data_IF_472535306105
#
_entry.id   IF_472535306105
#
_cell.length_a   1.000
_cell.length_b   1.000
_cell.length_c   1.000
_cell.angle_alpha   90.00
_cell.angle_beta   90.00
_cell.angle_gamma   90.00
#
_symmetry.space_group_name_H-M   'P 1'
#
loop_
_entity.id
_entity.type
_entity.pdbx_description
1 polymer ?
#
# COMPACT_ATOMS: atom_id res chain seq x y z
N UNK A 1 -0.37 30.28 -12.49
CA UNK A 1 -0.95 29.06 -13.88
C UNK A 1 -0.70 29.53 -15.07
N UNK A 2 -0.73 29.14 -16.10
CA UNK A 2 -1.31 29.46 -17.42
C UNK A 2 -2.29 28.35 -18.30
N UNK A 3 -3.61 29.32 -17.72
CA UNK A 3 -4.73 28.81 -18.46
C UNK A 3 -5.33 29.48 -19.40
N UNK A 4 -5.12 29.81 -20.88
CA UNK A 4 -5.29 30.94 -21.98
C UNK A 4 -7.35 30.74 -21.99
N UNK A 5 -7.67 29.41 -21.56
CA UNK A 5 -9.24 29.17 -21.90
C UNK A 5 -10.02 29.93 -20.71
N UNK A 6 -9.29 29.85 -19.47
CA UNK A 6 -10.26 30.45 -18.50
C UNK A 6 -9.68 32.03 -18.14
N UNK A 7 -10.18 33.46 -18.80
CA UNK A 7 -9.82 34.87 -19.04
C UNK A 7 -9.78 35.39 -17.66
N UNK A 8 -10.55 34.75 -16.13
CA UNK A 8 -10.05 35.30 -14.82
C UNK A 8 -8.96 34.62 -14.35
N UNK A 9 -8.33 33.85 -15.18
CA UNK A 9 -6.84 33.19 -14.81
C UNK A 9 -5.82 34.53 -15.45
N UNK A 10 -5.78 35.01 -16.20
CA UNK A 10 -4.75 36.62 -16.31
C UNK A 10 -5.24 37.23 -16.04
N UNK A 11 -6.61 37.75 -15.15
CA UNK A 11 -6.97 39.16 -14.25
C UNK A 11 -6.38 38.68 -13.19
N UNK A 12 -6.31 37.61 -12.71
CA UNK A 12 -5.53 36.87 -11.24
C UNK A 12 -4.14 37.17 -11.29
N UNK A 13 -3.29 36.75 -12.25
CA UNK A 13 -2.31 36.60 -12.54
C UNK A 13 -1.12 38.31 -12.64
N UNK A 14 -2.34 38.94 -13.43
CA UNK A 14 -1.89 39.97 -13.26
C UNK A 14 -1.89 41.03 -12.18
N UNK A 15 -2.72 40.62 -11.24
CA UNK A 15 -3.10 41.46 -9.78
C UNK A 15 -2.14 40.40 -8.91
N UNK A 16 -1.83 38.80 -8.97
CA UNK A 16 -0.72 38.65 -8.92
C UNK A 16 0.78 38.91 -8.89
N UNK A 17 0.60 39.35 -9.80
CA UNK A 17 2.44 40.24 -10.35
C UNK A 17 2.78 41.57 -9.78
N UNK A 18 1.51 42.10 -9.59
CA UNK A 18 1.44 43.75 -8.97
C UNK A 18 1.66 43.54 -7.84
N UNK A 19 1.05 42.57 -6.85
CA UNK A 19 0.86 42.55 -4.93
C UNK A 19 2.60 41.73 -5.03
N UNK A 20 3.11 40.56 -6.01
CA UNK A 20 4.46 40.16 -5.65
C UNK A 20 5.44 41.53 -5.85
N UNK A 21 5.06 42.52 -6.30
CA UNK A 21 6.02 43.04 -6.42
C UNK A 21 6.04 44.15 -5.43
N UNK A 22 4.65 44.64 -4.99
CA UNK A 22 4.42 45.27 -3.74
C UNK A 22 4.89 44.96 -2.43
N UNK A 23 4.51 43.84 -2.28
CA UNK A 23 5.11 43.09 -0.94
C UNK A 23 6.25 42.28 -0.85
N UNK A 24 7.03 42.23 -2.47
CA UNK A 24 8.31 41.68 -2.19
C UNK A 24 8.44 40.44 -2.00
N UNK A 25 7.66 39.61 -2.72
CA UNK A 25 7.32 38.16 -2.33
C UNK A 25 7.25 37.88 -3.63
N UNK A 26 8.24 36.76 -3.95
CA UNK A 26 9.02 36.19 -5.28
C UNK A 26 7.40 35.09 -5.58
N UNK A 27 7.58 35.04 -7.01
CA UNK A 27 6.21 34.32 -7.78
C UNK A 27 6.88 32.92 -8.07
N UNK A 28 5.93 32.10 -8.10
CA UNK A 28 6.23 30.74 -8.68
C UNK A 28 5.10 30.15 -9.66
N UNK A 29 5.72 29.62 -10.74
CA UNK A 29 5.40 29.36 -11.75
C UNK A 29 4.74 27.50 -11.53
N UNK A 30 3.47 27.18 -11.85
CA UNK A 30 2.76 25.84 -11.85
C UNK A 30 1.57 25.93 -13.11
N UNK A 31 1.59 24.38 -13.16
CA UNK A 31 0.46 24.25 -14.11
C UNK A 31 -0.60 23.26 -13.95
N UNK A 32 -1.05 23.12 -12.50
CA UNK A 32 -1.61 22.49 -11.78
C UNK A 32 -2.13 20.77 -12.78
N UNK A 33 -1.43 20.20 -12.69
CA UNK A 33 -1.38 18.80 -13.65
C UNK A 33 -2.21 18.15 -12.86
N UNK A 34 -2.89 17.68 -13.94
CA UNK A 34 -4.05 16.28 -13.14
C UNK A 34 -3.63 15.61 -13.78
N UNK A 35 -2.95 14.76 -15.24
CA UNK A 35 -2.77 13.65 -15.96
C UNK A 35 -1.37 13.92 -16.32
N UNK A 36 -0.64 13.29 -17.73
CA UNK A 36 0.55 12.91 -18.12
C UNK A 36 0.23 13.80 -19.60
N UNK A 37 -0.35 13.47 -20.30
CA UNK A 37 -0.75 13.42 -21.57
C UNK A 37 -1.68 14.24 -21.56
N UNK A 38 -1.66 15.32 -23.35
CA UNK A 38 -2.79 16.08 -22.78
C UNK A 38 -4.03 15.25 -23.92
N UNK A 39 -4.05 14.10 -24.33
CA UNK A 39 -5.08 13.22 -24.79
C UNK A 39 -5.37 12.27 -23.41
N UNK A 40 -5.10 12.53 -22.10
CA UNK A 40 -5.77 11.88 -20.77
C UNK A 40 -6.75 12.46 -20.66
N UNK A 41 -7.40 13.90 -21.34
CA UNK A 41 -8.44 14.71 -20.80
C UNK A 41 -9.51 14.18 -20.55
N UNK A 42 -10.10 13.29 -21.46
CA UNK A 42 -10.94 12.47 -21.78
C UNK A 42 -11.39 11.52 -20.47
N UNK A 43 -10.47 10.47 -20.64
CA UNK A 43 -9.81 9.23 -19.12
C UNK A 43 -10.27 10.10 -17.99
N UNK A 44 -9.68 11.41 -17.84
CA UNK A 44 -9.61 12.40 -16.71
C UNK A 44 -11.24 12.90 -16.39
N UNK A 45 -11.88 13.50 -17.36
CA UNK A 45 -12.97 13.73 -17.12
C UNK A 45 -14.21 12.31 -16.91
N UNK A 46 -13.88 11.26 -17.53
CA UNK A 46 -14.87 10.16 -16.90
C UNK A 46 -14.42 10.02 -15.33
N UNK A 47 -13.31 10.05 -14.80
CA UNK A 47 -13.00 9.68 -13.71
C UNK A 47 -13.55 11.09 -12.95
N UNK A 48 -13.28 12.35 -12.90
CA UNK A 48 -14.29 13.35 -12.14
C UNK A 48 -15.76 12.82 -12.46
N UNK A 49 -16.13 12.72 -13.68
CA UNK A 49 -17.91 12.18 -13.21
C UNK A 49 -18.55 10.94 -12.41
N UNK A 50 -17.09 9.85 -12.29
CA UNK A 50 -17.41 8.83 -11.56
C UNK A 50 -17.21 8.81 -9.75
N UNK A 51 -16.16 10.34 -9.93
CA UNK A 51 -16.30 10.58 -8.45
C UNK A 51 -17.75 11.79 -7.73
N UNK A 52 -18.26 12.12 -8.55
CA UNK A 52 -19.07 13.73 -8.93
C UNK A 52 -20.49 12.26 -8.89
N UNK A 53 -20.18 11.22 -9.42
CA UNK A 53 -21.75 10.60 -9.46
C UNK A 53 -22.71 11.57 -11.02
N UNK A 54 -21.91 11.82 -11.82
CA UNK A 54 -22.20 12.27 -13.18
C UNK A 54 -22.30 11.45 -14.37
N UNK A 55 -22.62 11.44 -15.14
CA UNK A 55 -22.56 11.56 -16.57
C UNK A 55 -22.09 12.19 -17.42
N UNK A 56 -21.32 11.80 -18.09
CA UNK A 56 -20.69 13.18 -19.32
C UNK A 56 -21.71 14.06 -20.07
N UNK A 57 -23.11 13.34 -20.33
CA UNK A 57 -24.30 14.37 -20.97
C UNK A 57 -24.64 14.98 -19.79
N UNK A 58 -24.19 15.37 -18.53
CA UNK A 58 -24.74 16.42 -17.65
C UNK A 58 -24.25 17.63 -17.66
N UNK A 59 -25.03 18.18 -18.29
CA UNK A 59 -24.94 20.22 -18.52
C UNK A 59 -23.98 20.83 -17.34
N UNK A 60 -24.44 20.51 -16.21
CA UNK A 60 -23.99 21.35 -14.67
C UNK A 60 -23.10 20.13 -13.88
N UNK A 61 -22.30 19.82 -14.78
CA UNK A 61 -21.58 19.26 -14.02
C UNK A 61 -19.74 19.41 -13.82
N UNK A 62 -19.14 19.18 -12.87
CA UNK A 62 -17.69 19.59 -12.77
C UNK A 62 -16.96 19.24 -13.78
N UNK A 63 -16.29 19.49 -15.19
CA UNK A 63 -15.50 19.20 -16.05
C UNK A 63 -14.18 20.72 -16.08
N UNK A 64 -12.74 19.60 -16.40
CA UNK A 64 -12.04 20.04 -16.59
C UNK A 64 -11.56 20.66 -17.65
N UNK A 65 -12.65 19.80 -18.91
CA UNK A 65 -12.49 20.02 -20.79
C UNK A 65 -12.55 21.25 -20.98
N UNK A 66 -11.73 21.67 -22.61
CA UNK A 66 -11.29 22.78 -22.88
C UNK A 66 -10.10 23.71 -22.25
N UNK A 67 -9.45 23.32 -20.91
CA UNK A 67 -8.29 23.85 -20.74
C UNK A 67 -7.51 22.33 -20.63
N UNK A 68 -5.78 22.33 -20.87
CA UNK A 68 -4.75 21.23 -20.73
C UNK A 68 -4.47 21.41 -19.58
N UNK A 69 -4.32 20.76 -18.58
CA UNK A 69 -3.95 20.40 -17.30
C UNK A 69 -3.20 19.25 -16.93
N UNK A 70 -2.18 18.82 -18.47
CA UNK A 70 -1.60 17.58 -18.41
C UNK A 70 0.07 18.03 -18.00
N UNK A 71 0.80 17.32 -17.80
CA UNK A 71 2.26 17.79 -17.63
C UNK A 71 3.28 18.36 -18.62
N UNK A 72 3.41 19.39 -18.73
CA UNK A 72 3.72 20.66 -19.76
C UNK A 72 5.08 20.36 -19.77
N UNK A 73 5.51 20.17 -20.84
CA UNK A 73 7.46 20.35 -21.20
C UNK A 73 7.58 21.95 -20.59
N UNK A 74 9.04 21.91 -20.48
CA UNK A 74 9.73 23.32 -19.85
C UNK A 74 9.66 24.32 -20.82
N UNK A 75 10.00 23.62 -22.58
CA UNK A 75 9.44 24.69 -23.17
C UNK A 75 8.40 25.77 -23.19
N UNK A 76 7.12 24.96 -23.65
CA UNK A 76 5.71 25.20 -23.48
C UNK A 76 5.70 25.87 -22.30
N UNK A 77 6.39 25.70 -21.05
CA UNK A 77 5.92 26.42 -19.47
C UNK A 77 6.68 28.00 -20.09
N UNK A 78 7.76 27.62 -20.42
CA UNK A 78 8.78 28.95 -20.17
C UNK A 78 8.05 30.05 -21.73
N UNK A 79 7.72 29.39 -22.39
CA UNK A 79 6.68 30.80 -23.32
C UNK A 79 5.67 31.15 -22.62
N UNK A 80 4.79 30.12 -21.97
CA UNK A 80 3.62 30.68 -21.27
C UNK A 80 4.39 31.76 -20.54
N UNK A 81 5.38 31.52 -19.79
CA UNK A 81 5.56 32.50 -18.38
C UNK A 81 7.01 33.44 -19.23
N UNK A 82 6.80 33.72 -20.29
CA UNK A 82 8.05 34.79 -21.06
C UNK A 82 8.11 36.39 -20.32
N UNK A 83 6.58 36.48 -19.84
CA UNK A 83 6.85 37.79 -19.21
C UNK A 83 6.92 38.07 -17.61
N UNK A 84 7.23 36.74 -17.05
CA UNK A 84 7.62 36.82 -16.04
C UNK A 84 8.47 35.64 -15.68
N UNK A 85 9.74 35.48 -16.22
CA UNK A 85 10.58 34.23 -16.46
C UNK A 85 11.25 33.97 -15.00
N UNK A 86 11.12 35.10 -13.98
CA UNK A 86 11.68 34.31 -12.49
C UNK A 86 11.08 33.58 -11.97
N UNK A 87 9.55 33.33 -12.09
CA UNK A 87 8.46 32.41 -11.54
C UNK A 87 8.89 31.14 -12.02
N UNK A 88 9.18 30.80 -13.15
CA UNK A 88 10.02 29.41 -13.89
C UNK A 88 11.37 28.99 -12.96
N UNK A 89 12.28 29.95 -13.02
CA UNK A 89 13.11 29.96 -12.05
C UNK A 89 13.62 29.35 -10.61
N UNK A 90 12.69 30.35 -9.99
CA UNK A 90 12.05 30.25 -8.91
C UNK A 90 11.57 28.75 -8.47
N UNK A 91 10.88 27.86 -9.51
CA UNK A 91 10.77 26.46 -9.52
C UNK A 91 11.99 25.62 -8.85
N UNK A 92 12.63 26.22 -10.13
CA UNK A 92 13.97 24.96 -9.73
C UNK A 92 14.72 25.31 -8.33
N UNK A 93 14.57 27.10 -7.86
CA UNK A 93 15.33 26.87 -6.85
C UNK A 93 14.20 26.08 -5.20
N UNK A 94 13.19 26.12 -5.20
CA UNK A 94 12.26 25.62 -4.40
C UNK A 94 12.74 24.34 -4.56
N UNK A 95 12.81 23.56 -5.77
CA UNK A 95 12.81 22.46 -5.70
C UNK A 95 14.57 21.82 -5.11
N UNK A 96 15.52 22.69 -5.35
CA UNK A 96 16.47 22.56 -4.54
C UNK A 96 16.56 22.35 -3.10
N UNK A 97 15.98 23.49 -2.52
CA UNK A 97 15.70 23.51 -1.09
C UNK A 97 15.08 22.67 -0.41
N UNK A 98 14.16 21.88 -1.62
CA UNK A 98 13.35 20.91 -0.28
C UNK A 98 14.30 19.27 -0.37
N UNK A 99 14.92 18.82 0.78
CA UNK A 99 15.40 18.28 0.75
C UNK A 99 15.06 17.22 2.14
N UNK A 100 14.11 16.39 2.02
CA UNK A 100 13.37 15.61 2.42
C UNK A 100 14.02 14.12 2.32
N UNK A 101 14.86 13.39 4.08
CA UNK A 101 15.10 12.19 4.19
C UNK A 101 13.90 10.97 4.29
N UNK A 102 13.30 10.36 3.68
CA UNK A 102 12.52 9.12 4.72
C UNK A 102 13.85 8.28 4.77
N UNK A 103 13.43 7.84 5.96
CA UNK A 103 14.53 6.39 6.11
C UNK A 103 13.25 5.34 6.16
N UNK A 104 13.50 4.23 5.36
CA UNK A 104 12.81 2.69 5.12
C UNK A 104 13.84 1.43 5.51
N UNK A 105 14.84 2.06 6.22
CA UNK A 105 15.88 0.60 6.23
C UNK A 105 15.83 0.14 7.69
N UNK A 106 15.83 1.86 8.97
CA UNK A 106 15.51 1.61 10.00
C UNK A 106 14.15 0.89 10.78
N UNK A 107 14.35 -0.41 11.26
CA UNK A 107 13.06 -1.03 11.83
C UNK A 107 13.01 -0.27 13.07
N UNK A 108 11.93 0.12 13.82
CA UNK A 108 11.71 0.63 14.68
C UNK A 108 10.74 -0.38 15.83
N UNK A 109 11.18 -1.38 16.51
CA UNK A 109 10.43 -1.90 17.04
C UNK A 109 9.81 -1.43 18.72
N UNK A 110 8.60 -2.23 18.96
CA UNK A 110 8.45 -0.90 20.09
C UNK A 110 8.85 -1.92 21.43
N UNK A 111 9.28 -1.14 22.64
CA UNK A 111 9.94 -2.21 23.65
C UNK A 111 8.57 -2.57 24.11
N UNK A 112 9.43 -3.77 24.66
CA UNK A 112 8.81 -4.78 25.08
C UNK A 112 9.14 -4.85 26.92
N UNK A 113 7.92 -4.55 27.87
CA UNK A 113 8.47 -4.36 29.15
C UNK A 113 8.84 -5.59 29.82
N UNK A 114 10.32 -5.22 30.13
CA UNK A 114 10.95 -6.69 30.52
C UNK A 114 11.03 -6.37 32.29
N UNK A 115 11.38 -7.51 33.32
CA UNK A 115 11.73 -7.33 34.54
C UNK A 115 12.89 -5.98 34.65
N UNK A 116 13.48 -5.57 35.77
CA UNK A 116 14.95 -4.78 35.86
C UNK A 116 16.04 -5.82 35.51
N UNK A 117 17.12 -5.85 34.89
CA UNK A 117 17.87 -6.47 34.64
C UNK A 117 17.75 -7.84 33.62
N UNK A 118 16.82 -7.78 32.90
CA UNK A 118 16.57 -9.07 32.65
C UNK A 118 16.31 -8.68 30.68
N UNK A 119 17.42 -9.40 29.86
CA UNK A 119 17.25 -8.59 28.48
C UNK A 119 16.71 -9.56 27.52
N UNK A 120 15.91 -8.89 26.56
CA UNK A 120 14.60 -9.64 25.20
C UNK A 120 15.53 -11.48 24.79
N UNK A 121 16.82 -11.22 25.04
CA UNK A 121 17.37 -12.76 24.86
C UNK A 121 17.28 -13.55 25.76
N UNK A 122 17.19 -12.84 27.37
CA UNK A 122 17.25 -13.91 27.89
C UNK A 122 15.76 -14.35 28.62
N UNK A 123 14.84 -13.46 28.54
CA UNK A 123 13.64 -13.67 28.83
C UNK A 123 13.08 -14.72 27.33
N UNK A 124 13.45 -14.28 26.38
CA UNK A 124 13.35 -15.23 25.15
C UNK A 124 13.80 -16.55 25.21
N UNK A 125 14.66 -16.61 25.79
CA UNK A 125 15.28 -18.10 26.50
C UNK A 125 14.45 -18.74 27.67
N UNK A 126 14.49 -18.07 28.38
CA UNK A 126 13.56 -18.24 29.45
C UNK A 126 12.07 -19.20 29.24
N UNK A 127 11.21 -18.16 28.11
CA UNK A 127 9.97 -18.98 27.59
C UNK A 127 10.66 -20.11 26.78
N UNK A 128 11.39 -20.15 26.26
CA UNK A 128 11.48 -21.61 24.87
C UNK A 128 11.93 -22.79 26.31
N UNK A 129 12.80 -22.36 27.22
CA UNK A 129 13.31 -23.32 28.31
C UNK A 129 11.83 -23.70 28.92
N UNK A 130 10.97 -22.78 29.11
CA UNK A 130 9.55 -23.43 29.87
C UNK A 130 8.58 -23.76 28.41
N UNK A 131 8.86 -23.71 27.72
CA UNK A 131 7.84 -24.32 26.16
C UNK A 131 8.81 -26.00 25.89
N UNK A 132 9.96 -25.84 26.40
CA UNK A 132 10.36 -27.39 25.76
C UNK A 132 9.83 -28.26 26.62
N UNK A 133 9.63 -28.81 27.84
CA UNK A 133 8.98 -29.72 28.59
C UNK A 133 7.15 -29.88 28.15
N UNK A 134 6.85 -28.59 27.84
CA UNK A 134 5.66 -28.41 27.77
C UNK A 134 5.16 -29.22 26.25
N UNK A 135 6.20 -29.01 25.43
CA UNK A 135 5.97 -29.59 23.81
C UNK A 135 6.22 -30.42 23.53
N UNK A 136 7.35 -30.94 24.05
CA UNK A 136 8.28 -32.78 24.05
C UNK A 136 8.15 -33.40 24.52
N UNK A 137 7.71 -33.25 26.09
CA UNK A 137 7.83 -33.92 27.53
C UNK A 137 9.39 -34.34 27.94
N UNK A 138 9.03 -35.72 27.81
CA UNK A 138 10.53 -36.81 28.12
C UNK A 138 11.21 -36.59 26.88
N UNK A 139 10.52 -36.95 25.85
CA UNK A 139 11.28 -36.47 24.16
C UNK A 139 12.30 -35.67 23.42
N UNK A 140 13.07 -35.36 24.82
CA UNK A 140 13.83 -34.02 24.42
C UNK A 140 15.44 -34.51 24.10
N UNK A 141 15.35 -34.98 22.70
CA UNK A 141 16.37 -34.63 22.03
C UNK A 141 17.70 -34.17 21.66
N UNK A 142 18.52 -34.93 21.53
CA UNK A 142 19.79 -33.77 21.30
C UNK A 142 20.01 -33.08 20.15
N UNK A 143 19.04 -33.48 19.18
CA UNK A 143 19.09 -32.39 17.70
C UNK A 143 18.53 -31.40 18.16
N UNK A 144 17.25 -31.56 18.81
CA UNK A 144 15.92 -30.77 19.45
C UNK A 144 16.82 -29.56 19.94
N UNK A 145 17.66 -29.74 21.12
CA UNK A 145 18.37 -28.60 22.03
C UNK A 145 19.24 -28.27 21.22
N UNK A 146 20.02 -28.68 20.01
CA UNK A 146 21.08 -28.41 19.20
C UNK A 146 20.25 -27.22 18.24
N UNK A 147 19.27 -27.65 17.69
CA UNK A 147 18.13 -26.46 16.98
C UNK A 147 18.23 -25.03 17.64
N UNK A 148 17.13 -25.53 18.98
CA UNK A 148 16.93 -24.56 19.61
C UNK A 148 18.04 -23.18 20.36
N UNK A 149 19.19 -23.80 20.12
CA UNK A 149 20.56 -23.16 20.58
C UNK A 149 20.69 -22.01 19.01
N UNK A 150 20.84 -23.05 17.99
CA UNK A 150 21.55 -22.28 17.06
C UNK A 150 20.18 -20.60 16.56
N UNK A 151 19.11 -21.69 16.69
CA UNK A 151 17.74 -20.51 16.45
C UNK A 151 18.11 -19.13 17.33
N UNK A 152 18.25 -19.05 18.44
CA UNK A 152 18.53 -18.11 19.74
C UNK A 152 19.83 -17.46 19.51
N UNK A 153 20.69 -17.91 18.77
CA UNK A 153 21.89 -17.34 18.72
C UNK A 153 21.75 -16.30 17.28
N UNK A 154 21.05 -16.76 16.45
CA UNK A 154 20.93 -16.07 15.37
C UNK A 154 19.76 -14.95 15.41
N UNK A 155 18.53 -15.68 16.34
CA UNK A 155 17.62 -14.10 16.75
C UNK A 155 18.68 -13.09 18.03
N UNK A 156 19.69 -13.48 18.79
CA UNK A 156 20.19 -12.41 19.64
C UNK A 156 21.58 -11.70 18.34
N UNK A 157 21.49 -12.40 17.61
CA UNK A 157 22.87 -11.80 16.65
C UNK A 157 21.91 -10.65 15.53
N UNK A 158 20.20 -10.91 15.65
CA UNK A 158 19.63 -9.81 14.38
C UNK A 158 19.04 -8.97 15.57
N UNK A 159 19.14 -9.55 16.40
CA UNK A 159 18.01 -8.53 17.47
C UNK A 159 16.66 -8.38 17.01
N UNK A 160 16.25 -9.64 16.79
CA UNK A 160 15.02 -9.67 16.92
C UNK A 160 14.17 -10.23 18.05
N UNK A 161 14.80 -10.65 18.94
CA UNK A 161 14.11 -11.30 20.30
C UNK A 161 13.00 -10.35 21.26
N UNK A 162 13.19 -9.23 20.91
CA UNK A 162 11.74 -8.57 21.30
C UNK A 162 10.61 -8.80 20.57
N UNK A 163 11.03 -8.75 19.05
CA UNK A 163 9.64 -9.35 18.51
C UNK A 163 9.05 -10.54 18.59
N UNK A 164 9.73 -11.76 18.95
CA UNK A 164 9.26 -12.64 19.09
C UNK A 164 8.66 -12.47 20.44
N UNK A 165 9.04 -11.90 21.14
CA UNK A 165 8.40 -11.25 22.78
C UNK A 165 6.82 -10.88 22.23
N UNK A 166 7.10 -9.94 21.34
CA UNK A 166 5.80 -8.94 21.30
C UNK A 166 4.43 -10.14 20.09
N UNK A 167 5.15 -10.21 19.57
CA UNK A 167 4.16 -11.59 18.72
C UNK A 167 3.78 -12.72 19.64
N UNK A 168 4.71 -13.45 20.58
CA UNK A 168 4.28 -14.05 22.00
C UNK A 168 3.23 -14.06 22.20
N UNK A 169 3.43 -12.62 23.14
CA UNK A 169 2.40 -12.20 24.18
C UNK A 169 1.27 -11.71 23.29
N UNK A 170 0.99 -11.10 21.99
CA UNK A 170 -0.17 -11.08 21.38
C UNK A 170 -1.05 -12.44 21.86
N UNK A 171 -0.40 -13.55 20.77
CA UNK A 171 -1.14 -14.99 20.67
C UNK A 171 -1.28 -15.34 22.16
N UNK A 172 -0.65 -15.39 23.25
CA UNK A 172 -0.64 -15.87 24.70
C UNK A 172 -2.11 -15.18 24.94
N UNK A 173 -2.23 -13.95 25.10
CA UNK A 173 -3.06 -12.99 25.35
C UNK A 173 -4.73 -13.59 25.14
N UNK A 174 -4.97 -13.46 23.71
CA UNK A 174 -5.49 -13.79 22.91
C UNK A 174 -6.13 -15.16 23.10
N UNK A 175 -5.16 -16.47 23.30
CA UNK A 175 -5.62 -17.80 23.59
C UNK A 175 -6.31 -17.73 25.32
N UNK A 176 -5.52 -17.13 25.99
CA UNK A 176 -6.10 -17.11 27.18
C UNK A 176 -7.47 -15.97 27.65
N UNK A 177 -7.80 -15.54 26.35
CA UNK A 177 -9.25 -14.48 26.60
C UNK A 177 -10.16 -15.45 25.62
N UNK A 178 -9.60 -16.55 25.59
CA UNK A 178 -10.84 -17.46 24.48
C UNK A 178 -10.82 -17.23 22.86
N UNK A 179 -9.93 -16.05 22.31
CA UNK A 179 -10.16 -15.43 21.35
C UNK A 179 -9.07 -16.82 20.45
N UNK A 180 -9.66 -17.53 19.46
CA UNK A 180 -9.26 -18.67 18.12
C UNK A 180 -8.31 -17.81 17.72
N UNK A 181 -6.75 -18.39 17.67
CA UNK A 181 -5.89 -17.97 16.72
C UNK A 181 -5.15 -19.17 15.99
N UNK A 182 -5.32 -19.04 14.54
CA UNK A 182 -4.79 -19.78 13.85
C UNK A 182 -3.75 -20.50 13.95
N UNK A 183 -2.99 -21.59 13.25
CA UNK A 183 -1.82 -22.40 13.46
C UNK A 183 -0.55 -21.70 13.19
N UNK A 184 -0.80 -20.71 12.89
CA UNK A 184 0.54 -19.87 12.19
C UNK A 184 1.20 -20.31 11.07
N UNK A 185 0.78 -19.08 9.92
CA UNK A 185 1.36 -19.29 8.61
C UNK A 185 2.67 -18.89 8.19
N UNK A 186 3.04 -19.21 6.91
CA UNK A 186 4.20 -18.55 6.11
C UNK A 186 5.79 -19.70 6.80
N UNK A 187 6.56 -18.64 6.54
CA UNK A 187 7.58 -18.93 7.63
C UNK A 187 7.98 -19.47 8.84
N UNK A 188 7.58 -18.81 8.98
CA UNK A 188 7.24 -18.52 10.95
C UNK A 188 7.26 -20.26 11.32
N UNK A 189 6.31 -20.81 10.58
CA UNK A 189 6.64 -22.32 11.07
C UNK A 189 7.74 -23.27 10.90
N UNK A 190 8.57 -22.68 10.53
CA UNK A 190 9.71 -23.36 10.49
C UNK A 190 10.61 -23.39 11.70
N UNK A 191 10.30 -22.18 12.37
CA UNK A 191 11.14 -22.06 14.09
C UNK A 191 10.82 -22.87 14.79
N UNK A 192 11.64 -23.35 15.59
CA UNK A 192 11.15 -24.15 17.01
C UNK A 192 11.57 -23.07 17.97
N UNK A 193 11.74 -21.78 17.87
CA UNK A 193 11.39 -20.85 18.61
C UNK A 193 9.63 -20.77 18.78
N UNK A 194 9.73 -20.01 17.34
CA UNK A 194 8.37 -20.09 17.43
C UNK A 194 7.03 -20.82 18.19
N UNK A 195 7.58 -22.57 18.12
CA UNK A 195 6.79 -23.47 18.20
C UNK A 195 6.36 -23.69 19.83
N UNK A 196 8.00 -23.43 20.48
CA UNK A 196 8.46 -23.64 22.08
C UNK A 196 7.36 -22.24 22.90
N UNK A 197 7.54 -20.97 22.36
CA UNK A 197 7.19 -20.09 22.77
C UNK A 197 5.41 -19.54 22.55
N UNK A 198 4.48 -20.89 21.76
CA UNK A 198 3.29 -20.84 21.21
C UNK A 198 2.69 -20.02 20.27
N UNK A 199 3.59 -19.17 19.42
CA UNK A 199 3.60 -18.42 18.25
C UNK A 199 3.26 -19.15 17.14
N UNK A 200 3.55 -20.89 16.87
CA UNK A 200 3.21 -22.01 15.34
C UNK A 200 2.97 -22.84 16.96
N UNK A 201 1.84 -23.74 15.95
CA UNK A 201 1.25 -25.03 16.46
C UNK A 201 1.60 -26.26 15.75
N UNK A 202 2.87 -26.56 14.77
CA UNK A 202 3.13 -27.29 13.72
C UNK A 202 4.40 -27.27 14.59
N UNK A 203 5.38 -28.25 14.84
CA UNK A 203 6.37 -29.28 15.19
C UNK A 203 7.33 -28.83 13.64
N UNK A 204 8.21 -28.07 13.62
CA UNK A 204 9.27 -28.08 12.45
C UNK A 204 10.29 -28.69 12.32
N UNK A 205 10.58 -29.81 13.37
CA UNK A 205 11.29 -30.68 13.35
C UNK A 205 11.05 -32.17 13.03
N UNK A 206 9.66 -32.72 13.75
CA UNK A 206 8.53 -33.83 13.07
C UNK A 206 8.57 -32.98 11.81
N UNK A 207 7.97 -31.96 10.79
CA UNK A 207 7.95 -32.27 9.29
C UNK A 207 9.15 -31.30 8.52
N UNK A 208 10.59 -31.72 8.97
CA UNK A 208 11.95 -31.25 8.48
C UNK A 208 11.29 -29.43 7.81
N UNK A 209 10.66 -28.66 8.55
CA UNK A 209 10.72 -27.67 8.13
C UNK A 209 12.11 -26.68 8.91
N UNK A 210 12.38 -25.70 7.75
CA UNK A 210 13.90 -25.43 7.60
C UNK A 210 13.39 -23.80 8.16
N UNK A 211 14.64 -23.17 9.15
CA UNK A 211 14.73 -21.89 10.10
C UNK A 211 14.75 -21.04 8.87
N UNK A 212 15.81 -21.19 8.06
CA UNK A 212 16.79 -20.41 7.46
C UNK A 212 16.29 -19.80 6.88
N UNK A 213 14.38 -20.69 6.18
CA UNK A 213 13.32 -20.08 5.40
C UNK A 213 12.57 -18.55 6.02
N UNK A 214 12.52 -18.57 7.63
CA UNK A 214 11.75 -17.61 8.22
C UNK A 214 13.08 -17.03 8.54
N UNK A 215 14.46 -16.95 8.67
CA UNK A 215 15.06 -16.19 8.86
C UNK A 215 16.81 -16.31 8.62
N UNK A 216 17.14 -15.80 8.03
CA UNK A 216 18.53 -15.98 7.05
C UNK A 216 19.25 -15.44 7.57
N UNK A 217 20.33 -15.97 8.45
CA UNK A 217 21.64 -15.38 8.92
C UNK A 217 22.56 -14.69 8.17
N UNK A 218 22.45 -14.70 6.83
CA UNK A 218 22.78 -14.24 5.76
C UNK A 218 22.65 -13.13 5.39
N UNK A 219 21.29 -13.28 5.46
CA UNK A 219 20.77 -11.98 4.56
C UNK A 219 19.45 -11.56 5.82
N UNK A 220 20.03 -10.57 7.05
CA UNK A 220 19.25 -9.69 7.86
C UNK A 220 18.33 -9.30 7.01
N UNK A 221 16.74 -9.60 7.68
CA UNK A 221 15.47 -9.19 7.44
C UNK A 221 14.30 -9.62 8.30
N UNK A 222 13.60 -8.45 8.71
CA UNK A 222 12.67 -8.54 9.28
C UNK A 222 11.89 -9.32 9.16
N UNK A 223 11.91 -10.25 10.25
CA UNK A 223 10.97 -11.61 9.84
C UNK A 223 9.46 -11.26 10.22
N UNK A 224 8.77 -11.70 9.17
CA UNK A 224 6.86 -11.60 8.87
C UNK A 224 6.30 -12.66 9.73
N UNK A 225 5.62 -12.21 10.96
CA UNK A 225 5.04 -13.49 11.24
C UNK A 225 3.23 -12.75 11.18
N UNK A 226 2.98 -13.59 10.08
CA UNK A 226 1.40 -13.94 9.90
C UNK A 226 0.87 -14.44 10.94
N UNK A 227 -0.30 -13.61 11.72
CA UNK A 227 -1.10 -14.38 12.76
C UNK A 227 -2.24 -13.96 12.36
N UNK A 228 -3.62 -15.22 12.09
CA UNK A 228 -4.77 -15.12 11.98
C UNK A 228 -5.30 -15.49 13.51
N UNK A 229 -6.38 -13.92 13.35
CA UNK A 229 -7.15 -14.09 14.90
C UNK A 229 -8.79 -14.14 13.87
N UNK A 230 -9.57 -14.97 15.22
CA UNK A 230 -10.94 -14.81 14.43
C UNK A 230 -11.56 -13.15 13.82
N UNK A 231 -11.97 -12.77 13.07
CA UNK A 231 -12.78 -11.87 12.30
C UNK A 231 -13.32 -11.24 13.50
N UNK A 232 -14.29 -11.79 14.29
CA UNK A 232 -15.79 -11.35 14.85
C UNK A 232 -15.04 -10.92 16.49
N UNK A 233 -13.71 -10.70 16.75
CA UNK A 233 -12.65 -10.77 17.99
C UNK A 233 -11.30 -9.86 17.32
N UNK A 234 -10.96 -9.68 16.50
CA UNK A 234 -9.92 -8.60 16.24
C UNK A 234 -9.87 -7.64 16.91
N UNK A 235 -11.09 -6.89 17.26
CA UNK A 235 -10.51 -5.53 17.61
C UNK A 235 -10.09 -5.73 19.22
N UNK A 236 -10.72 -6.85 19.96
CA UNK A 236 -9.93 -6.94 21.16
C UNK A 236 -8.64 -6.99 21.60
N UNK A 237 -7.91 -7.68 20.23
CA UNK A 237 -6.55 -7.97 19.91
C UNK A 237 -5.81 -6.57 19.80
N UNK A 238 -6.90 -5.83 19.08
CA UNK A 238 -6.17 -4.34 18.67
C UNK A 238 -6.00 -3.47 19.82
N UNK A 239 -7.36 -3.80 20.58
CA UNK A 239 -7.52 -2.68 21.87
C UNK A 239 -6.50 -3.20 23.24
N UNK A 240 -6.18 -4.45 23.06
CA UNK A 240 -4.95 -4.92 23.65
C UNK A 240 -3.71 -4.41 23.83
N UNK A 241 -3.47 -4.22 22.30
CA UNK A 241 -2.29 -3.66 21.78
C UNK A 241 -2.00 -1.98 22.15
N UNK A 242 -3.13 -1.56 21.78
CA UNK A 242 -3.17 -0.11 22.19
C UNK A 242 -3.40 0.19 23.51
N UNK A 243 -3.54 -0.88 24.37
CA UNK A 243 -3.62 -0.70 26.02
C UNK A 243 -2.09 -0.54 26.52
N UNK A 244 -1.68 -1.73 25.77
CA UNK A 244 -0.26 -2.23 26.38
C UNK A 244 1.00 -1.19 25.66
N UNK A 245 1.22 -0.81 24.29
CA UNK A 245 1.95 0.15 23.41
C UNK A 245 1.44 1.12 23.52
N UNK A 246 0.12 1.96 23.80
CA UNK A 246 -0.39 3.52 23.91
C UNK A 246 -0.90 3.56 22.58
N UNK A 247 -2.57 4.03 22.82
CA UNK A 247 -3.04 4.63 21.87
C UNK A 247 -2.81 5.03 20.79
N UNK A 248 -1.89 6.16 20.94
CA UNK A 248 -0.71 6.94 19.89
C UNK A 248 0.00 6.07 18.66
N UNK A 249 0.84 4.92 19.51
CA UNK A 249 1.48 3.65 18.57
C UNK A 249 0.64 2.68 17.91
N UNK A 250 -0.25 2.56 18.19
CA UNK A 250 -1.28 1.65 17.54
C UNK A 250 -1.98 2.16 16.46
N UNK A 251 -1.72 1.73 15.15
CA UNK A 251 -2.76 2.36 13.76
C UNK A 251 -3.05 1.07 13.25
N UNK A 252 -3.95 0.93 12.08
CA UNK A 252 -4.58 0.48 11.00
C UNK A 252 -3.91 0.40 9.86
N UNK A 253 -3.19 -0.22 8.85
CA UNK A 253 -3.03 -0.03 7.83
C UNK A 253 -3.83 0.17 6.49
N UNK A 254 -3.73 0.90 6.14
CA UNK A 254 -5.06 1.40 4.98
C UNK A 254 -4.62 0.19 3.94
N UNK A 255 -6.14 0.20 3.27
CA UNK A 255 -5.52 -0.69 1.72
C UNK A 255 -6.77 0.39 0.94
N UNK A 256 -6.46 0.25 -0.22
CA UNK A 256 -6.25 1.19 -1.59
C UNK A 256 -7.06 0.24 -2.70
N UNK A 257 -8.17 0.37 -2.52
CA UNK A 257 -9.18 -0.43 -3.75
C UNK A 257 -9.14 0.33 -5.08
N UNK A 258 -8.21 -0.57 -5.66
CA UNK A 258 -8.32 0.10 -7.35
C UNK A 258 -9.33 -0.62 -7.99
N UNK A 259 -9.45 0.30 -9.44
CA UNK A 259 -10.46 -0.31 -10.22
C UNK A 259 -10.06 -1.66 -10.92
N UNK A 260 -10.45 -2.70 -11.07
CA UNK A 260 -10.31 -4.26 -11.77
C UNK A 260 -11.08 -3.86 -13.13
N UNK A 261 -10.22 -4.51 -13.65
CA UNK A 261 -10.56 -4.44 -15.42
C UNK A 261 -12.26 -4.36 -15.63
N UNK A 262 -12.83 -5.41 -14.82
CA UNK A 262 -14.59 -5.54 -15.20
C UNK A 262 -15.03 -4.24 -14.55
N UNK A 263 -14.31 -4.08 -13.30
CA UNK A 263 -15.29 -2.46 -13.17
C UNK A 263 -14.84 -1.44 -13.73
N UNK A 264 -13.59 -1.41 -14.33
CA UNK A 264 -13.25 -0.20 -14.79
C UNK A 264 -14.48 0.02 -16.07
N UNK A 265 -14.60 -1.33 -16.43
CA UNK A 265 -15.60 -1.05 -18.06
C UNK A 265 -16.91 -0.44 -17.99
N UNK A 266 -17.25 -1.25 -16.75
CA UNK A 266 -18.68 -0.72 -16.36
C UNK A 266 -18.77 0.47 -15.82
N UNK A 267 -17.73 0.92 -14.90
CA UNK A 267 -17.48 2.24 -14.35
C UNK A 267 -17.71 3.40 -15.90
N UNK A 268 -16.83 2.81 -16.35
CA UNK A 268 -16.53 3.95 -17.79
C UNK A 268 -17.72 4.48 -18.83
N UNK A 269 -18.54 2.91 -18.79
CA UNK A 269 -19.60 2.92 -19.43
C UNK A 269 -20.76 3.96 -19.10
N UNK A 270 -21.33 3.47 -17.86
CA UNK A 270 -21.91 3.87 -17.00
C UNK A 270 -21.88 5.66 -17.15
N UNK A 271 -20.66 6.22 -16.74
CA UNK A 271 -20.26 7.97 -17.36
C UNK A 271 -20.93 8.29 -18.52
N UNK A 272 -20.11 7.26 -19.48
CA UNK A 272 -20.14 7.47 -20.99
C UNK A 272 -21.79 7.55 -21.48
N UNK A 273 -22.60 6.88 -20.30
CA UNK A 273 -24.39 7.12 -21.16
C UNK A 273 -24.63 5.86 -21.54
N UNK A 274 -23.72 4.35 -21.42
CA UNK A 274 -23.97 3.27 -22.13
C UNK A 274 -24.74 2.13 -21.03
N UNK A 275 -25.93 1.33 -21.92
CA UNK A 275 -26.61 0.96 -21.43
C UNK A 275 -26.11 -0.44 -20.05
N UNK A 276 -26.61 -0.74 -18.76
CA UNK A 276 -25.73 -1.66 -18.22
C UNK A 276 -25.39 -2.98 -18.71
N UNK A 277 -26.76 -3.08 -19.25
CA UNK A 277 -26.25 -4.78 -19.86
C UNK A 277 -25.56 -4.86 -20.96
N UNK A 278 -25.33 -3.65 -21.42
CA UNK A 278 -23.84 -4.03 -22.66
C UNK A 278 -22.51 -3.88 -22.06
N UNK A 279 -22.36 -3.29 -21.04
CA UNK A 279 -21.38 -2.89 -20.26
C UNK A 279 -21.11 -4.22 -19.41
N UNK A 280 -21.90 -4.57 -19.21
CA UNK A 280 -22.00 -5.84 -18.08
C UNK A 280 -21.57 -7.25 -19.22
N UNK A 281 -22.13 -7.43 -20.31
CA UNK A 281 -21.70 -8.42 -21.47
C UNK A 281 -20.58 -8.17 -21.81
N UNK A 282 -19.55 -6.71 -22.12
CA UNK A 282 -18.23 -6.80 -22.04
C UNK A 282 -17.15 -7.54 -21.16
N UNK A 283 -17.96 -6.87 -19.66
CA UNK A 283 -17.17 -7.00 -18.47
C UNK A 283 -17.13 -8.71 -18.46
N UNK A 284 -17.81 -9.25 -18.54
CA UNK A 284 -18.14 -10.94 -18.30
C UNK A 284 -17.02 -11.86 -19.10
N UNK A 285 -16.92 -11.01 -20.19
CA UNK A 285 -15.60 -11.73 -20.95
C UNK A 285 -14.49 -11.67 -20.40
N UNK A 286 -14.41 -10.66 -20.06
CA UNK A 286 -12.84 -10.80 -19.22
C UNK A 286 -12.76 -11.42 -17.96
N UNK A 287 -11.91 -12.43 -18.07
CA UNK A 287 -11.58 -13.74 -16.98
C UNK A 287 -10.91 -12.91 -15.90
N UNK A 288 -11.29 -13.50 -14.97
CA UNK A 288 -11.08 -13.22 -13.15
C UNK A 288 -9.95 -13.18 -13.24
N UNK A 289 -9.27 -11.91 -12.11
CA UNK A 289 -7.82 -11.94 -12.11
C UNK A 289 -6.75 -11.75 -13.36
N UNK A 290 -7.57 -10.92 -14.26
CA UNK A 290 -6.75 -10.70 -15.71
C UNK A 290 -6.59 -9.42 -15.74
N UNK A 291 -6.17 -8.47 -16.37
CA UNK A 291 -5.65 -7.59 -17.08
C UNK A 291 -6.33 -7.37 -17.92
N UNK A 292 -7.03 -5.96 -19.01
CA UNK A 292 -7.35 -5.67 -19.83
C UNK A 292 -6.91 -6.22 -21.15
N UNK A 293 -5.55 -5.68 -21.08
CA UNK A 293 -4.75 -6.33 -22.46
C UNK A 293 -4.71 -7.80 -22.30
N UNK A 294 -4.06 -8.14 -21.39
CA UNK A 294 -4.30 -9.33 -21.55
C UNK A 294 -5.69 -10.69 -21.74
N UNK A 295 -6.41 -9.75 -21.49
CA UNK A 295 -8.34 -10.75 -21.77
C UNK A 295 -8.22 -10.35 -22.96
N UNK A 296 -8.07 -8.57 -23.96
CA UNK A 296 -7.78 -8.82 -25.63
C UNK A 296 -7.30 -9.66 -26.32
N UNK A 297 -5.61 -9.82 -25.65
CA UNK A 297 -5.42 -11.07 -26.18
C UNK A 297 -5.59 -12.48 -26.20
N UNK A 298 -5.97 -12.65 -25.38
CA UNK A 298 -6.81 -13.85 -25.07
C UNK A 298 -7.74 -14.69 -25.03
N UNK A 299 -8.90 -13.30 -24.88
CA UNK A 299 -10.41 -13.43 -25.59
C UNK A 299 -10.79 -12.89 -26.73
N UNK A 300 -10.80 -14.06 -27.74
CA UNK A 300 -11.20 -13.69 -29.47
C UNK A 300 -11.99 -13.01 -29.48
N UNK A 301 -13.52 -13.39 -28.80
CA UNK A 301 -14.55 -12.49 -28.66
C UNK A 301 -14.53 -11.15 -28.22
N UNK A 302 -13.88 -10.84 -27.01
CA UNK A 302 -13.57 -9.49 -27.00
C UNK A 302 -12.75 -8.65 -27.77
N UNK A 303 -11.67 -9.55 -28.33
CA UNK A 303 -11.08 -8.78 -29.57
C UNK A 303 -11.69 -8.56 -30.83
N UNK A 304 -12.50 -9.35 -30.98
CA UNK A 304 -13.50 -9.03 -32.02
C UNK A 304 -14.26 -7.97 -32.14
N UNK A 305 -14.85 -7.95 -30.52
CA UNK A 305 -15.95 -6.41 -29.84
C UNK A 305 -14.61 -5.44 -30.58
N UNK A 306 -13.88 -5.59 -29.93
CA UNK A 306 -12.42 -4.43 -29.47
C UNK A 306 -12.37 -3.66 -31.62
N UNK A 307 -12.08 -4.68 -32.51
CA UNK A 307 -11.97 -4.02 -33.97
C UNK A 307 -13.34 -4.05 -34.75
N UNK A 308 -14.76 -4.52 -34.20
CA UNK A 308 -16.26 -3.93 -34.92
C UNK A 308 -16.79 -3.43 -34.60
N UNK A 309 -16.75 -3.48 -33.09
CA UNK A 309 -18.07 -2.25 -32.54
C UNK A 309 -17.29 -0.99 -32.03
N UNK A 310 -17.76 0.00 -32.83
CA UNK A 310 -16.95 1.70 -32.20
C UNK A 310 -17.43 2.17 -30.75
N UNK A 311 -17.97 1.36 -30.24
CA UNK A 311 -18.64 1.86 -29.08
C UNK A 311 -17.58 1.13 -28.36
N UNK A 312 -17.70 -0.11 -28.53
CA UNK A 312 -17.22 -1.07 -27.63
C UNK A 312 -15.43 -0.77 -27.51
N UNK A 313 -14.74 0.08 -28.51
CA UNK A 313 -13.41 -0.05 -29.30
C UNK A 313 -13.54 1.21 -27.62
N UNK A 314 -14.33 2.50 -27.54
CA UNK A 314 -13.96 3.65 -27.49
C UNK A 314 -14.34 3.50 -25.71
N UNK A 315 -15.59 2.79 -25.37
CA UNK A 315 -15.33 2.31 -24.17
C UNK A 315 -14.20 1.19 -23.60
N UNK A 316 -13.53 0.39 -23.94
CA UNK A 316 -12.57 -0.18 -24.18
C UNK A 316 -11.09 0.60 -23.82
N UNK A 317 -10.83 1.45 -24.62
CA UNK A 317 -9.52 2.40 -24.70
C UNK A 317 -9.79 2.97 -23.92
N UNK A 318 -11.01 3.76 -22.79
CA UNK A 318 -11.39 4.53 -22.09
C UNK A 318 -11.08 4.04 -20.65
N UNK A 319 -11.45 2.40 -20.41
CA UNK A 319 -11.03 1.66 -19.01
C UNK A 319 -10.15 1.01 -19.30
N UNK A 320 -8.37 0.91 -20.28
CA UNK A 320 -7.38 0.86 -20.47
C UNK A 320 -6.56 1.87 -19.57
N UNK A 321 -7.25 3.33 -19.63
CA UNK A 321 -6.07 4.40 -19.34
C UNK A 321 -6.67 4.18 -17.72
#
# INVERSE_FOLDING_TARGET
>A
QHHPSIPQCQIVNDQLIELGRELNVPLVATNDVHYIESTDNIPHDILICLQTKRKQSDENRMSYLGEDFSFQSIEKMSQAFSHVPEAISNTGKIAEMCNVTLDFDTIHLPEYQLPIGITANDYLRKLCDEGLPNRYGENITPAIKERLEYELNIISKTGYASYFLIVQDFISWARNNGIIVGPGRGSAAGSIVSYLTGITNIDPIHYDLLFERFLNPERISMPDIDIDFSDARRNEVIQYAANKYGHNHVSQIITFGTMAARVSIRDAGRVMGYSYGYCDRIAKLIPMFTSLDKALETVAELNAMYKNDPEAKKLIDMARR
#
